data_IF_203229217732
#
_entry.id   IF_203229217732
#
_cell.length_a   1.000
_cell.length_b   1.000
_cell.length_c   1.000
_cell.angle_alpha   90.00
_cell.angle_beta   90.00
_cell.angle_gamma   90.00
#
_symmetry.space_group_name_H-M   'P 1'
#
loop_
_entity.id
_entity.type
_entity.pdbx_description
1 polymer ?
#
# COMPACT_ATOMS: atom_id res chain seq x y z
N UNK A 1 24.28 -3.17 0.85
CA UNK A 1 23.34 -2.01 0.34
C UNK A 1 21.99 -3.24 1.60
N UNK A 2 21.09 -2.39 2.17
CA UNK A 2 20.30 -3.07 2.97
C UNK A 2 18.86 -3.05 1.93
N UNK A 3 18.34 -4.30 2.13
CA UNK A 3 17.13 -3.97 1.00
C UNK A 3 15.74 -2.87 1.70
N UNK A 4 15.32 -2.07 0.66
CA UNK A 4 13.95 -1.38 1.68
C UNK A 4 12.97 -1.80 1.66
N UNK A 5 12.29 -2.24 2.48
CA UNK A 5 10.98 -3.19 2.54
C UNK A 5 9.96 -2.01 1.90
N UNK A 6 8.68 -2.97 2.04
CA UNK A 6 7.52 -2.42 0.98
C UNK A 6 6.95 -0.88 2.12
N UNK A 7 6.74 -0.59 1.72
CA UNK A 7 5.91 0.97 1.86
C UNK A 7 6.79 1.64 2.58
N UNK A 8 8.10 1.39 3.11
CA UNK A 8 9.67 2.02 3.64
C UNK A 8 9.69 3.65 2.51
N UNK A 9 9.58 4.58 3.60
CA UNK A 9 10.26 5.58 2.86
C UNK A 9 11.50 5.87 3.60
N UNK A 10 12.84 5.61 2.62
CA UNK A 10 14.43 5.71 3.28
C UNK A 10 14.71 7.05 2.49
N UNK A 11 15.75 7.45 3.17
CA UNK A 11 16.61 8.80 2.75
C UNK A 11 17.22 8.99 3.74
N UNK A 12 18.57 9.95 3.23
CA UNK A 12 20.01 10.55 3.49
C UNK A 12 21.14 9.30 3.05
N UNK A 13 22.48 9.89 2.88
CA UNK A 13 23.90 9.10 2.58
C UNK A 13 24.45 9.21 4.11
N UNK A 14 24.66 7.58 4.62
CA UNK A 14 23.50 5.94 3.83
C UNK A 14 22.36 6.39 3.95
N UNK A 15 21.54 5.87 3.19
CA UNK A 15 19.86 5.80 3.29
C UNK A 15 19.50 4.84 4.59
N UNK A 16 18.52 5.76 5.33
CA UNK A 16 18.19 4.58 6.63
C UNK A 16 16.66 4.77 6.85
N UNK A 17 15.54 3.64 7.06
CA UNK A 17 14.62 4.10 7.14
C UNK A 17 13.91 5.13 8.30
N UNK A 18 13.18 6.11 7.21
CA UNK A 18 12.61 7.19 8.01
C UNK A 18 10.98 6.97 8.75
N UNK A 19 10.25 6.39 7.66
CA UNK A 19 8.62 5.89 8.57
C UNK A 19 8.47 4.83 7.33
N UNK A 20 7.42 4.65 7.61
CA UNK A 20 6.44 3.65 6.62
C UNK A 20 5.30 4.79 6.34
N UNK A 21 4.91 4.05 5.08
CA UNK A 21 3.82 4.99 4.26
C UNK A 21 2.40 4.91 5.10
N UNK A 22 1.96 3.88 5.52
CA UNK A 22 0.94 2.90 5.99
C UNK A 22 1.47 2.33 7.27
N UNK A 23 0.26 1.82 8.41
CA UNK A 23 0.71 1.21 9.57
C UNK A 23 0.63 -0.37 9.27
N UNK A 24 1.64 -1.30 9.57
CA UNK A 24 1.92 -2.27 9.25
C UNK A 24 0.65 -3.27 8.51
N UNK A 25 -0.57 -3.34 9.53
CA UNK A 25 -1.44 -4.15 9.16
C UNK A 25 -2.28 -3.94 8.00
N UNK A 26 -2.35 -2.42 7.74
CA UNK A 26 -2.21 -2.21 6.13
C UNK A 26 -1.33 -2.79 5.20
N UNK A 27 -0.27 -2.27 5.27
CA UNK A 27 0.94 -3.12 4.42
C UNK A 27 0.11 -4.11 4.54
N UNK A 28 0.31 -5.24 5.22
CA UNK A 28 0.02 -6.43 5.07
C UNK A 28 -1.04 -6.89 4.10
N UNK A 29 -2.66 -6.05 4.33
CA UNK A 29 -3.53 -6.10 3.51
C UNK A 29 -3.54 -5.45 2.02
N UNK A 30 -2.90 -4.49 1.87
CA UNK A 30 -1.97 -3.62 0.46
C UNK A 30 -1.74 -4.54 -0.17
N UNK A 31 -0.53 -5.52 0.25
CA UNK A 31 0.56 -6.68 -0.06
C UNK A 31 -0.61 -7.87 -0.50
N UNK A 32 -1.42 -8.28 0.37
CA UNK A 32 -2.19 -9.13 0.02
C UNK A 32 -3.72 -9.17 -0.75
N UNK A 33 -3.59 -7.64 -1.30
CA UNK A 33 -4.64 -7.97 -1.86
C UNK A 33 -3.90 -7.37 -3.65
N UNK A 34 -2.93 -7.06 -3.61
CA UNK A 34 -1.99 -6.39 -5.07
C UNK A 34 -2.90 -6.25 -6.13
N UNK A 35 -3.30 -4.84 -5.66
CA UNK A 35 -4.44 -4.24 -6.64
C UNK A 35 -3.85 -3.64 -7.95
N UNK A 36 -2.22 -3.54 -8.21
CA UNK A 36 -1.47 -3.42 -9.21
C UNK A 36 -1.22 -4.37 -10.24
N UNK A 37 -1.75 -5.74 -9.41
CA UNK A 37 -1.78 -7.24 -10.81
C UNK A 37 -3.36 -6.99 -11.49
N UNK A 38 -4.38 -5.95 -10.83
CA UNK A 38 -5.72 -6.34 -11.38
C UNK A 38 -5.43 -5.56 -13.08
N UNK A 39 -6.67 -6.16 -13.94
CA UNK A 39 -6.71 -5.68 -14.74
C UNK A 39 -7.24 -4.05 -14.96
N UNK A 40 -7.23 -3.62 -16.11
CA UNK A 40 -7.21 -1.88 -15.84
C UNK A 40 -8.83 -1.82 -15.54
N UNK A 41 -9.64 -2.36 -16.26
CA UNK A 41 -10.89 -1.88 -15.99
C UNK A 41 -11.05 -2.68 -14.29
N UNK A 42 -11.13 -3.64 -13.85
CA UNK A 42 -10.90 -3.16 -12.42
C UNK A 42 -10.59 -2.36 -11.89
N UNK A 43 -9.27 -1.84 -12.15
CA UNK A 43 -8.80 -0.59 -11.45
C UNK A 43 -9.95 0.51 -11.83
N UNK A 44 -9.95 1.04 -12.91
CA UNK A 44 -11.50 1.78 -13.32
C UNK A 44 -12.10 1.82 -11.92
N UNK A 45 -12.98 0.82 -12.17
CA UNK A 45 -13.99 0.90 -11.23
C UNK A 45 -13.97 0.97 -9.51
N UNK A 46 -12.77 1.31 -8.99
CA UNK A 46 -12.37 2.10 -7.68
C UNK A 46 -11.94 2.32 -7.57
N UNK A 47 -11.47 3.65 -8.64
CA UNK A 47 -10.77 5.15 -8.48
C UNK A 47 -11.99 6.01 -7.44
N UNK A 48 -13.07 6.00 -7.37
CA UNK A 48 -13.65 6.73 -6.25
C UNK A 48 -13.21 6.30 -4.93
N UNK A 49 -12.50 5.04 -4.57
CA UNK A 49 -12.05 4.96 -3.36
C UNK A 49 -10.53 4.81 -2.89
N UNK A 50 -9.52 4.81 -4.16
CA UNK A 50 -8.21 4.43 -4.26
C UNK A 50 -7.10 5.45 -3.58
N UNK A 51 -7.72 6.95 -3.24
CA UNK A 51 -7.49 7.57 -2.78
C UNK A 51 -7.28 7.81 -0.98
N UNK A 52 -8.68 6.67 -0.42
CA UNK A 52 -8.20 6.44 0.71
C UNK A 52 -8.20 4.81 1.18
N UNK A 53 -6.69 4.70 1.24
CA UNK A 53 -6.68 3.44 1.51
C UNK A 53 -7.25 2.53 2.84
N UNK A 54 -7.78 3.36 3.68
CA UNK A 54 -8.45 2.31 4.43
C UNK A 54 -10.28 2.06 4.13
N UNK A 55 -11.07 3.07 3.25
CA UNK A 55 -12.12 2.97 2.14
C UNK A 55 -11.86 1.83 1.58
N UNK A 56 -10.80 2.08 0.89
CA UNK A 56 -10.27 0.94 -0.16
C UNK A 56 -10.01 -0.58 0.26
N UNK A 57 -9.46 -0.61 1.52
CA UNK A 57 -9.33 -2.06 2.23
C UNK A 57 -10.46 -2.64 2.85
N UNK A 58 -11.50 -1.26 3.21
CA UNK A 58 -12.92 -1.61 3.96
C UNK A 58 -13.71 -2.62 2.42
N UNK A 59 -13.61 -1.82 1.67
CA UNK A 59 -14.39 -2.44 0.41
C UNK A 59 -13.80 -3.66 0.03
N UNK A 60 -12.83 -3.90 0.16
CA UNK A 60 -12.31 -5.80 0.01
C UNK A 60 -12.66 -6.21 0.64
N UNK A 61 -13.06 -6.02 2.68
CA UNK A 61 -13.18 -6.84 3.81
C UNK A 61 -11.85 -6.88 4.02
N UNK A 62 -10.83 -6.18 3.87
CA UNK A 62 -9.11 -6.64 4.54
C UNK A 62 -9.06 -5.30 5.48
N UNK A 63 -9.94 -4.52 6.11
CA UNK A 63 -10.17 -3.20 6.89
C UNK A 63 -11.43 -3.17 8.16
N UNK A 64 -11.19 -3.05 9.05
CA UNK A 64 -12.24 -2.93 9.96
C UNK A 64 -11.93 -1.53 11.05
#
# INVERSE_FOLDING_TARGET
MKDVPPYAIVGGNPAQIIKYRFPPEMIEALLHLRWWDWPLEKIHGHLDVMNDPAAFLQRHGLWR
#
